data_IF_689628803963
#
_entry.id   IF_689628803963
#
_cell.length_a   1.000
_cell.length_b   1.000
_cell.length_c   1.000
_cell.angle_alpha   90.00
_cell.angle_beta   90.00
_cell.angle_gamma   90.00
#
_symmetry.space_group_name_H-M   'P 1'
#
loop_
_entity.id
_entity.type
_entity.pdbx_description
1 polymer ?
#
# COMPACT_ATOMS: atom_id res chain seq x y z
N UNK A 1 5.34 -11.05 11.62
CA UNK A 1 6.39 -9.97 11.31
C UNK A 1 5.77 -8.88 10.61
N UNK A 2 5.82 -7.73 11.36
CA UNK A 2 5.49 -6.48 10.26
C UNK A 2 6.86 -5.69 9.83
N UNK A 3 6.70 -6.18 8.80
CA UNK A 3 8.25 -5.25 7.91
C UNK A 3 8.02 -3.72 8.08
N UNK A 4 7.10 -3.52 7.27
CA UNK A 4 6.49 -2.00 7.17
C UNK A 4 6.75 -1.15 8.77
N UNK A 5 6.35 -2.15 9.90
CA UNK A 5 6.62 -0.98 10.89
C UNK A 5 7.60 -1.39 11.73
N UNK A 6 8.31 -2.22 11.27
CA UNK A 6 10.00 -2.38 11.84
C UNK A 6 10.93 -1.25 11.40
N UNK A 7 10.73 -1.43 9.88
CA UNK A 7 11.24 -0.42 9.11
C UNK A 7 11.19 1.21 9.77
N UNK A 8 9.96 1.68 9.80
CA UNK A 8 10.03 2.85 10.28
C UNK A 8 10.11 3.17 11.30
N UNK A 9 10.27 2.04 12.38
CA UNK A 9 10.47 2.25 14.12
C UNK A 9 12.47 2.21 13.27
N UNK A 10 13.00 1.78 13.00
CA UNK A 10 14.40 1.62 12.29
C UNK A 10 14.86 3.24 11.80
N UNK A 11 13.81 3.84 11.57
CA UNK A 11 14.08 5.23 10.83
C UNK A 11 14.52 4.47 9.36
N UNK A 12 14.68 3.57 8.29
CA UNK A 12 14.40 2.99 7.39
C UNK A 12 13.31 3.78 6.42
N UNK A 13 13.80 4.09 5.22
CA UNK A 13 12.76 4.41 4.00
C UNK A 13 11.50 3.84 3.94
N UNK A 14 10.62 3.88 3.64
CA UNK A 14 9.39 2.84 2.87
C UNK A 14 8.71 3.62 1.89
N UNK A 15 8.52 2.76 0.57
CA UNK A 15 7.61 3.69 -0.42
C UNK A 15 6.73 2.69 -0.46
N UNK A 16 5.26 3.64 -0.65
CA UNK A 16 4.03 2.92 -0.70
C UNK A 16 3.50 3.53 -1.81
N UNK A 17 2.62 3.32 -2.34
CA UNK A 17 1.40 3.55 -3.12
C UNK A 17 0.10 3.78 -2.61
N UNK A 18 -0.95 5.03 -3.43
CA UNK A 18 -2.22 4.89 -3.10
C UNK A 18 -3.24 4.02 -4.12
N UNK A 19 -4.43 3.37 -3.88
CA UNK A 19 -5.36 2.60 -4.67
C UNK A 19 -6.73 3.18 -4.51
N UNK A 20 -6.95 4.14 -5.50
CA UNK A 20 -8.03 4.75 -5.66
C UNK A 20 -9.04 4.41 -6.79
N UNK A 21 -8.82 3.22 -7.32
CA UNK A 21 -9.99 2.10 -7.87
C UNK A 21 -10.08 1.19 -7.58
N UNK A 22 -11.54 1.26 -7.14
CA UNK A 22 -12.23 -0.44 -6.24
C UNK A 22 -12.17 -1.49 -7.14
N UNK A 23 -10.72 -1.88 -7.48
CA UNK A 23 -10.71 -3.17 -8.19
C UNK A 23 -9.84 -4.31 -7.43
N UNK A 24 -10.55 -5.44 -7.34
CA UNK A 24 -9.81 -6.53 -7.08
C UNK A 24 -8.67 -7.03 -7.43
N UNK A 25 -8.88 -6.69 -9.23
CA UNK A 25 -7.81 -7.46 -10.17
C UNK A 25 -6.23 -6.08 -10.04
N UNK A 26 -7.13 -4.94 -9.99
CA UNK A 26 -5.88 -3.75 -8.77
C UNK A 26 -5.20 -4.03 -7.95
N UNK A 27 -5.90 -4.10 -7.05
CA UNK A 27 -5.50 -4.62 -5.63
C UNK A 27 -4.45 -5.93 -5.65
N UNK A 28 -4.71 -6.74 -6.69
CA UNK A 28 -3.76 -7.58 -7.08
C UNK A 28 -2.22 -7.10 -7.39
N UNK A 29 -2.65 -6.85 -8.44
CA UNK A 29 -1.37 -6.18 -9.98
C UNK A 29 -0.27 -4.93 -8.50
N UNK A 30 -0.90 -4.43 -7.60
CA UNK A 30 -0.61 -3.36 -6.54
C UNK A 30 0.31 -3.93 -5.57
N UNK A 31 -0.30 -5.39 -5.47
CA UNK A 31 0.07 -6.02 -4.60
C UNK A 31 1.40 -6.95 -4.55
N UNK A 32 1.74 -7.33 -5.43
CA UNK A 32 2.71 -7.49 -6.46
C UNK A 32 3.57 -6.60 -6.89
N UNK A 33 3.43 -5.60 -6.73
CA UNK A 33 4.44 -4.47 -7.60
C UNK A 33 5.62 -4.10 -6.99
N UNK A 34 5.75 -4.88 -5.72
CA UNK A 34 7.15 -4.47 -4.97
C UNK A 34 7.07 -3.37 -3.53
N UNK A 35 6.06 -2.33 -3.64
CA UNK A 35 5.48 -1.86 -2.35
C UNK A 35 5.66 -2.24 -1.14
N UNK A 36 5.93 -1.51 -0.47
CA UNK A 36 6.28 -1.51 0.91
C UNK A 36 5.01 -1.88 1.76
N UNK A 37 3.78 -0.95 1.16
CA UNK A 37 2.53 -0.94 1.70
C UNK A 37 1.80 -0.20 0.49
N UNK A 38 0.58 -0.45 0.41
CA UNK A 38 -0.87 0.26 -0.22
C UNK A 38 -1.90 0.61 0.82
N UNK A 39 -1.79 1.73 0.56
CA UNK A 39 -3.20 2.76 1.02
C UNK A 39 -4.23 2.39 0.32
N UNK A 40 -5.33 1.78 0.74
CA UNK A 40 -6.51 1.49 -0.21
C UNK A 40 -7.37 2.78 0.58
N UNK A 41 -7.50 3.81 -0.40
CA UNK A 41 -8.80 4.83 0.10
C UNK A 41 -9.98 4.53 -0.07
N UNK A 42 -10.44 4.83 1.37
CA UNK A 42 -12.07 4.32 1.58
C UNK A 42 -12.72 5.62 1.35
N UNK A 43 -12.14 7.21 1.94
CA UNK A 43 -12.39 8.11 1.92
C UNK A 43 -13.14 8.67 0.53
N UNK A 44 -12.18 9.03 -0.30
CA UNK A 44 -12.03 9.72 -1.63
C UNK A 44 -11.70 8.82 -2.78
N UNK A 45 -11.80 7.26 -2.31
CA UNK A 45 -11.89 6.58 -3.62
C UNK A 45 -13.38 7.08 -4.40
N UNK A 46 -13.53 6.53 -5.63
CA UNK A 46 -14.14 6.74 -6.60
C UNK A 46 -15.62 5.73 -6.52
N UNK A 47 -16.49 6.00 -5.32
CA UNK A 47 -17.63 5.45 -5.62
C UNK A 47 -18.43 5.63 -6.84
#
# INVERSE_FOLDING_TARGET
>A
MNSVKEKLKSGEFTIGSWMQIPSTSIAEILGSAGFDWIALDLEHGAF
#
